data_IF_627955320886
#
_entry.id   IF_627955320886
#
_cell.length_a   1.000
_cell.length_b   1.000
_cell.length_c   1.000
_cell.angle_alpha   90.00
_cell.angle_beta   90.00
_cell.angle_gamma   90.00
#
_symmetry.space_group_name_H-M   'P 1'
#
loop_
_entity.id
_entity.type
_entity.pdbx_description
1 polymer ?
#
# COMPACT_ATOMS: atom_id res chain seq x y z
N UNK A 1 12.35 2.28 -8.47
CA UNK A 1 12.42 3.00 -6.99
C UNK A 1 12.70 1.45 -6.26
N UNK A 2 13.10 1.98 -5.28
CA UNK A 2 13.78 0.46 -4.52
C UNK A 2 13.47 1.30 -2.85
N UNK A 3 12.91 0.01 -2.09
CA UNK A 3 12.86 0.31 -0.35
C UNK A 3 13.52 -0.69 -0.35
N UNK A 4 14.13 -0.53 0.86
CA UNK A 4 14.87 -1.79 1.81
C UNK A 4 14.96 -1.62 3.40
N UNK A 5 14.65 -2.34 3.71
CA UNK A 5 14.52 -2.55 4.88
C UNK A 5 15.14 -4.38 5.62
N UNK A 6 16.22 -4.43 6.62
CA UNK A 6 16.89 -4.99 7.48
C UNK A 6 17.90 -4.60 8.00
N UNK A 7 17.76 -3.97 9.44
CA UNK A 7 18.52 -4.41 10.57
C UNK A 7 17.96 -3.56 11.13
N UNK A 8 17.57 -4.32 12.47
CA UNK A 8 17.10 -3.89 13.86
C UNK A 8 16.81 -2.51 14.25
N UNK A 9 15.21 -2.42 14.04
CA UNK A 9 14.75 -0.88 14.08
C UNK A 9 15.16 0.11 13.62
N UNK A 10 15.71 0.13 12.23
CA UNK A 10 16.23 1.37 11.62
C UNK A 10 14.70 1.48 10.54
N UNK A 11 14.25 3.03 10.47
CA UNK A 11 13.26 3.17 9.58
C UNK A 11 13.63 2.81 8.43
N UNK A 12 12.16 2.96 7.75
CA UNK A 12 12.55 2.08 6.12
C UNK A 12 12.97 3.47 5.31
N UNK A 13 12.93 3.35 3.89
CA UNK A 13 14.13 4.66 3.26
C UNK A 13 13.25 4.35 1.76
N UNK A 14 12.89 5.08 1.33
CA UNK A 14 12.64 5.16 -0.87
C UNK A 14 13.98 5.80 -1.47
N UNK A 15 14.18 5.33 -2.03
CA UNK A 15 15.02 5.60 -3.17
C UNK A 15 14.55 5.89 -4.48
N UNK A 16 14.47 6.99 -5.47
CA UNK A 16 14.21 7.38 -6.55
C UNK A 16 15.33 7.45 -7.56
N UNK A 17 15.30 7.28 -8.91
CA UNK A 17 16.16 6.79 -10.07
C UNK A 17 15.56 8.23 -10.82
N UNK A 18 16.28 8.81 -12.27
CA UNK A 18 16.00 9.53 -13.27
C UNK A 18 16.50 9.00 -14.15
N UNK A 19 17.03 7.90 -14.29
CA UNK A 19 17.89 7.82 -15.55
C UNK A 19 18.56 6.31 -15.74
N UNK A 20 16.33 5.78 -15.58
CA UNK A 20 16.30 4.42 -16.20
C UNK A 20 16.75 3.14 -14.90
N UNK A 21 17.17 4.08 -13.65
CA UNK A 21 17.49 2.66 -13.01
C UNK A 21 18.97 2.75 -12.40
N UNK A 22 19.71 3.60 -13.47
CA UNK A 22 21.64 3.11 -13.39
C UNK A 22 21.73 3.71 -11.77
N UNK A 23 21.31 4.78 -11.43
CA UNK A 23 21.81 5.66 -9.93
C UNK A 23 20.33 5.60 -9.10
N UNK A 24 20.72 5.71 -7.86
CA UNK A 24 19.49 5.73 -7.09
C UNK A 24 20.11 6.68 -5.86
N UNK A 25 18.76 7.34 -5.71
CA UNK A 25 19.51 9.06 -4.47
C UNK A 25 18.34 8.76 -4.04
N UNK A 26 18.61 8.81 -2.15
CA UNK A 26 17.74 8.57 -0.75
C UNK A 26 17.02 9.71 -1.01
N UNK A 27 15.46 9.60 -1.24
CA UNK A 27 14.23 10.39 -0.61
C UNK A 27 14.89 11.08 0.85
N UNK A 28 14.62 11.87 0.83
CA UNK A 28 14.75 12.87 2.00
C UNK A 28 13.17 13.07 2.61
N UNK A 29 12.60 13.29 1.68
CA UNK A 29 10.80 13.09 2.29
C UNK A 29 10.71 11.87 2.88
N UNK A 30 11.20 10.44 2.50
CA UNK A 30 10.67 9.32 2.86
C UNK A 30 11.28 9.16 4.56
N UNK A 31 12.49 10.42 4.60
CA UNK A 31 13.67 9.91 6.16
C UNK A 31 12.31 11.00 6.95
N UNK A 32 12.12 12.02 6.67
CA UNK A 32 11.13 12.78 7.35
C UNK A 32 9.77 12.45 7.77
N UNK A 33 9.08 11.22 6.82
CA UNK A 33 8.29 10.75 6.83
C UNK A 33 8.36 10.01 8.47
N UNK A 34 9.46 9.29 8.36
CA UNK A 34 9.45 8.39 9.51
C UNK A 34 9.31 7.05 9.22
N UNK A 35 9.02 6.81 8.08
CA UNK A 35 8.45 5.20 7.77
C UNK A 35 8.59 3.93 9.17
N UNK A 36 7.78 3.41 9.36
CA UNK A 36 7.90 2.22 10.76
C UNK A 36 9.21 1.27 10.27
N UNK A 37 9.82 0.77 11.15
CA UNK A 37 10.51 -0.49 10.53
C UNK A 37 9.80 -1.39 10.38
N UNK A 38 9.65 -2.24 9.50
CA UNK A 38 8.85 -3.29 9.69
C UNK A 38 9.25 -4.87 8.32
N UNK A 39 8.90 -5.75 9.00
CA UNK A 39 9.83 -6.51 7.61
C UNK A 39 9.42 -6.46 6.32
N UNK A 40 10.37 -6.84 5.47
CA UNK A 40 10.26 -6.51 3.98
C UNK A 40 8.76 -6.84 3.13
N UNK A 41 8.47 -8.48 3.81
CA UNK A 41 7.19 -8.63 3.27
C UNK A 41 5.86 -7.90 3.64
N UNK A 42 6.03 -7.37 4.76
CA UNK A 42 5.17 -5.78 5.23
C UNK A 42 5.08 -4.83 4.69
N UNK A 43 5.69 -4.84 3.67
CA UNK A 43 6.02 -2.86 3.27
C UNK A 43 5.68 -3.24 1.58
N UNK A 44 5.00 -2.46 1.14
CA UNK A 44 4.76 -2.08 -0.62
C UNK A 44 4.62 -0.83 -0.84
N UNK A 45 5.02 -0.40 -1.94
CA UNK A 45 4.99 0.20 -3.37
C UNK A 45 4.23 0.42 -3.98
N UNK A 46 3.55 1.20 -4.79
CA UNK A 46 2.61 1.33 -6.14
C UNK A 46 3.00 2.41 -7.00
N UNK A 47 2.86 2.50 -8.10
CA UNK A 47 2.77 4.04 -9.25
C UNK A 47 1.73 4.27 -9.58
N UNK A 48 0.99 5.08 -9.23
CA UNK A 48 0.06 5.61 -10.30
C UNK A 48 0.15 5.58 -11.83
N UNK A 49 -0.38 4.97 -12.73
CA UNK A 49 0.07 4.45 -13.94
C UNK A 49 -0.41 5.61 -14.93
N UNK A 50 -1.41 6.45 -14.28
CA UNK A 50 -2.10 7.65 -15.02
C UNK A 50 -1.66 9.35 -14.81
N UNK A 51 -0.77 9.06 -13.56
CA UNK A 51 -0.11 10.22 -13.24
C UNK A 51 1.15 10.41 -13.02
N UNK A 52 2.38 10.86 -13.38
CA UNK A 52 3.55 10.87 -13.22
C UNK A 52 3.84 11.99 -11.93
N UNK A 53 5.19 10.64 -10.30
CA UNK A 53 5.39 11.31 -9.63
C UNK A 53 4.26 11.06 -8.66
N UNK A 54 3.25 10.42 -9.00
CA UNK A 54 2.12 9.96 -7.77
C UNK A 54 2.36 8.60 -7.51
N UNK A 55 2.72 8.53 -5.97
CA UNK A 55 3.14 7.46 -5.40
C UNK A 55 2.76 6.63 -3.98
N UNK A 56 2.02 5.21 -3.90
CA UNK A 56 1.60 5.09 -2.80
C UNK A 56 2.39 4.15 -2.31
N UNK A 57 2.82 3.97 -0.52
CA UNK A 57 3.44 3.28 0.17
C UNK A 57 3.04 2.84 1.51
N UNK A 58 2.75 1.53 1.78
CA UNK A 58 2.26 0.72 2.87
C UNK A 58 3.80 0.35 3.89
N UNK A 59 4.06 0.96 4.96
CA UNK A 59 5.27 0.66 6.04
C UNK A 59 4.67 -0.72 6.60
N UNK A 60 3.74 -1.28 6.71
CA UNK A 60 3.35 -2.05 7.67
C UNK A 60 2.46 -1.83 8.30
N UNK A 61 2.40 -0.44 8.95
CA UNK A 61 1.14 0.04 9.79
C UNK A 61 0.19 1.11 9.25
N UNK A 62 1.08 2.00 8.05
CA UNK A 62 0.12 2.83 7.45
C UNK A 62 0.33 3.19 5.89
N UNK A 63 -0.21 4.12 5.27
CA UNK A 63 -0.32 4.09 4.00
C UNK A 63 0.35 5.56 4.10
N UNK A 64 0.97 5.81 3.17
CA UNK A 64 1.69 7.27 2.84
C UNK A 64 1.46 7.56 1.08
N UNK A 65 1.28 8.94 0.71
CA UNK A 65 0.86 9.06 -0.49
C UNK A 65 1.98 10.09 -0.41
N UNK A 66 2.50 10.12 -1.96
CA UNK A 66 3.45 11.40 -2.69
C UNK A 66 2.79 11.89 -3.65
N UNK A 67 2.35 12.84 -4.27
CA UNK A 67 2.47 13.62 -5.39
C UNK A 67 3.71 14.38 -6.44
N UNK A 68 4.53 13.82 -5.97
CA UNK A 68 6.13 14.91 -6.22
C UNK A 68 7.03 13.85 -6.32
N UNK A 69 6.84 12.64 -6.90
CA UNK A 69 7.83 11.86 -7.13
C UNK A 69 8.72 11.26 -6.19
N UNK A 70 8.15 10.74 -4.98
CA UNK A 70 8.53 10.93 -3.49
C UNK A 70 9.95 11.75 -2.90
N UNK A 71 9.71 12.86 -3.25
CA UNK A 71 10.26 14.24 -2.66
C UNK A 71 9.80 14.30 -1.02
N UNK A 72 7.96 14.38 -0.89
CA UNK A 72 7.37 14.49 0.46
C UNK A 72 6.30 13.32 0.59
N UNK A 73 5.90 12.53 1.35
CA UNK A 73 5.11 11.96 1.74
C UNK A 73 4.37 11.90 2.87
N UNK A 74 2.39 11.89 2.91
CA UNK A 74 1.97 12.34 3.66
C UNK A 74 1.52 11.08 4.24
N UNK A 75 1.44 10.63 5.35
CA UNK A 75 1.00 9.78 6.40
C UNK A 75 -0.76 9.98 5.88
N UNK A 76 -1.17 8.84 5.46
CA UNK A 76 -2.70 8.81 6.43
C UNK A 76 -2.63 8.41 7.14
N UNK A 77 -3.83 8.39 7.95
CA UNK A 77 -4.43 8.49 9.30
C UNK A 77 -5.47 6.98 9.51
N UNK A 78 -6.45 6.49 8.78
CA UNK A 78 -7.16 5.61 8.47
C UNK A 78 -6.63 4.38 8.88
N UNK A 79 -5.86 4.14 8.63
CA UNK A 79 -4.93 2.48 8.55
C UNK A 79 -4.31 2.59 10.27
N UNK A 80 -4.29 1.30 11.11
CA UNK A 80 -4.04 1.10 12.26
C UNK A 80 -3.86 -0.38 12.63
N UNK A 81 -2.79 -0.78 12.77
CA UNK A 81 -1.85 -1.78 13.56
C UNK A 81 -2.86 -2.04 14.46
N UNK A 82 -3.60 -3.71 15.22
CA UNK A 82 -3.64 -4.22 15.84
C UNK A 82 -2.56 -4.98 16.42
N UNK A 83 -3.11 -4.73 18.27
CA UNK A 83 -1.69 -4.77 18.86
C UNK A 83 -2.54 -5.62 20.33
N UNK A 84 -1.74 -6.53 20.48
CA UNK A 84 -1.96 -7.57 22.01
C UNK A 84 -1.22 -8.15 22.68
N UNK A 85 -0.69 -6.75 23.54
CA UNK A 85 0.78 -7.05 24.38
C UNK A 85 1.84 -7.40 23.80
N UNK A 86 1.95 -7.23 22.83
CA UNK A 86 3.29 -7.69 22.09
C UNK A 86 4.12 -6.17 21.44
N UNK A 87 5.52 -6.23 21.14
CA UNK A 87 5.87 -5.03 20.72
C UNK A 87 5.90 -5.01 19.24
N UNK A 88 4.91 -6.25 18.58
CA UNK A 88 4.74 -5.99 17.55
C UNK A 88 3.24 -6.53 17.16
N UNK A 89 2.39 -5.75 15.87
CA UNK A 89 1.39 -5.92 16.00
C UNK A 89 1.07 -7.38 15.43
N UNK A 90 -0.26 -7.44 15.84
CA UNK A 90 -0.96 -9.22 16.04
C UNK A 90 -1.43 -8.76 14.26
N UNK A 91 -1.75 -7.82 14.27
CA UNK A 91 -2.19 -7.70 12.91
C UNK A 91 -2.07 -6.50 12.19
N UNK A 92 -1.09 -6.35 10.78
CA UNK A 92 -0.59 -5.32 10.41
C UNK A 92 -1.88 -3.86 9.71
N UNK A 93 -1.87 -2.76 9.70
CA UNK A 93 -2.46 -1.56 9.61
C UNK A 93 -2.21 -1.44 8.24
N UNK A 94 -1.34 -1.58 7.63
CA UNK A 94 -0.83 -1.43 6.16
C UNK A 94 -0.48 -2.35 5.49
N UNK A 95 -0.23 -3.48 4.74
CA UNK A 95 0.48 -4.28 4.36
C UNK A 95 0.62 -4.83 2.94
N UNK A 96 -0.13 -4.04 1.93
CA UNK A 96 0.12 -4.28 0.33
C UNK A 96 -0.52 -2.99 0.06
N UNK A 97 -0.53 -3.00 -0.90
CA UNK A 97 -1.16 -1.61 -2.20
C UNK A 97 -1.38 -2.06 -3.62
N UNK A 98 -2.15 -1.63 -4.24
CA UNK A 98 -2.36 -1.96 -5.69
C UNK A 98 -3.24 -0.41 -6.17
N UNK A 99 -2.65 -0.10 -7.09
CA UNK A 99 -3.57 1.01 -7.91
C UNK A 99 -4.41 0.15 -9.52
N UNK A 100 -5.37 0.33 -9.46
CA UNK A 100 -6.20 -0.01 -10.64
C UNK A 100 -6.74 0.66 -11.35
N UNK A 101 -7.84 0.69 -12.25
CA UNK A 101 -8.81 1.46 -13.15
C UNK A 101 -9.82 2.21 -12.15
N UNK A 102 -9.63 3.66 -12.43
CA UNK A 102 -10.42 4.41 -11.60
C UNK A 102 -11.87 3.89 -12.45
N UNK A 103 -12.57 4.33 -11.43
CA UNK A 103 -13.97 4.50 -11.41
C UNK A 103 -14.95 5.45 -12.31
N UNK A 104 -15.66 5.25 -13.06
CA UNK A 104 -15.94 5.98 -13.48
C UNK A 104 -17.15 7.15 -13.33
N UNK A 105 -16.40 8.70 -13.84
CA UNK A 105 -16.73 10.09 -12.87
C UNK A 105 -15.74 10.17 -11.22
N UNK A 106 -14.59 9.14 -11.12
CA UNK A 106 -13.96 9.55 -9.79
C UNK A 106 -13.35 10.51 -9.73
N UNK A 107 -12.89 11.54 -8.67
CA UNK A 107 -12.23 12.75 -8.57
C UNK A 107 -10.79 11.92 -8.71
N UNK A 108 -10.60 11.21 -8.59
CA UNK A 108 -9.35 10.27 -8.74
C UNK A 108 -8.42 9.69 -10.02
N UNK A 109 -7.82 9.61 -10.24
CA UNK A 109 -7.09 9.14 -11.29
C UNK A 109 -6.83 7.53 -11.45
N UNK A 110 -7.29 6.60 -10.70
CA UNK A 110 -7.08 5.23 -9.97
C UNK A 110 -8.12 5.15 -9.31
N UNK A 111 -8.13 3.48 -8.90
CA UNK A 111 -9.03 2.89 -7.52
C UNK A 111 -7.40 2.31 -6.76
N UNK A 112 -7.53 3.08 -5.84
CA UNK A 112 -6.50 2.54 -4.75
C UNK A 112 -6.84 1.42 -3.59
N UNK A 113 -6.40 -0.02 -4.02
CA UNK A 113 -6.47 -1.01 -2.73
C UNK A 113 -5.42 -1.22 -1.74
N UNK A 114 -5.74 -0.87 -0.64
CA UNK A 114 -5.04 -1.70 0.20
C UNK A 114 -5.46 -2.89 1.07
N UNK A 115 -4.50 -3.69 1.54
CA UNK A 115 -4.63 -4.51 2.58
C UNK A 115 -4.16 -4.10 4.05
N UNK A 116 -5.45 -4.13 5.02
CA UNK A 116 -4.71 -3.76 6.02
C UNK A 116 -5.92 -3.22 7.19
N UNK A 117 -5.75 -2.55 7.80
CA UNK A 117 -7.03 -2.81 8.98
C UNK A 117 -7.72 -1.15 9.12
N UNK A 118 -9.34 -0.98 9.31
CA UNK A 118 -9.42 0.26 9.02
C UNK A 118 -10.87 -0.04 10.49
N UNK A 119 -10.30 1.07 11.17
CA UNK A 119 -11.77 0.94 12.51
C UNK A 119 -11.64 -0.52 13.22
N UNK A 120 -10.57 -1.10 13.34
CA UNK A 120 -10.58 -2.40 13.77
C UNK A 120 -10.60 -3.92 12.83
N UNK A 121 -11.51 -3.35 11.57
CA UNK A 121 -11.67 -4.62 10.73
C UNK A 121 -10.57 -4.47 9.77
N UNK A 122 -9.80 -5.80 9.95
CA UNK A 122 -9.10 -6.55 8.70
C UNK A 122 -9.48 -6.35 7.41
N UNK A 123 -8.93 -6.14 6.16
CA UNK A 123 -9.77 -6.78 4.75
C UNK A 123 -8.66 -5.92 3.81
N UNK A 124 -9.83 -5.81 2.99
CA UNK A 124 -9.04 -4.95 1.38
C UNK A 124 -10.14 -4.07 1.70
N UNK A 125 -9.10 -2.97 1.75
CA UNK A 125 -10.24 -1.47 1.59
C UNK A 125 -9.76 -0.98 0.05
N UNK A 126 -10.76 -0.31 -0.35
CA UNK A 126 -10.61 0.43 -1.83
C UNK A 126 -11.18 1.79 -1.35
N UNK A 127 -10.38 2.52 -1.85
CA UNK A 127 -10.24 4.67 -2.29
C UNK A 127 -10.49 4.67 -3.80
N UNK A 128 -11.76 5.30 -4.08
CA UNK A 128 -11.87 5.92 -5.98
C UNK A 128 -11.57 7.49 -5.42
N UNK A 129 -11.01 7.63 -4.36
CA UNK A 129 -10.98 9.64 -4.47
C UNK A 129 -9.72 9.88 -3.80
N UNK A 130 -8.61 9.46 -3.79
CA UNK A 130 -7.42 9.79 -3.40
C UNK A 130 -7.31 9.17 -2.38
N UNK A 131 -7.51 8.45 -1.51
CA UNK A 131 -7.20 7.71 -0.54
C UNK A 131 -7.64 9.14 1.06
N UNK A 132 -9.25 9.84 0.23
CA UNK A 132 -10.08 10.66 1.37
C UNK A 132 -10.86 9.97 2.23
N UNK A 133 -11.72 8.96 1.12
CA UNK A 133 -12.48 8.04 2.13
C UNK A 133 -12.03 6.27 1.26
N UNK A 134 -12.92 5.22 2.10
CA UNK A 134 -12.44 4.21 2.37
C UNK A 134 -13.40 3.46 2.54
N UNK A 135 -13.81 2.21 1.43
CA UNK A 135 -14.86 1.13 1.40
C UNK A 135 -14.30 -0.53 1.75
N UNK A 136 -14.36 -1.18 2.65
CA UNK A 136 -13.95 -2.64 2.55
C UNK A 136 -14.79 -3.62 1.37
N UNK A 137 -13.80 -3.98 0.48
CA UNK A 137 -13.95 -4.22 -0.70
C UNK A 137 -14.10 -5.67 -0.46
N UNK A 138 -13.54 -6.89 0.44
CA UNK A 138 -13.78 -8.07 0.76
C UNK A 138 -15.08 -8.12 2.15
N UNK A 139 -14.91 -9.18 2.34
CA UNK A 139 -16.35 -9.64 3.41
C UNK A 139 -15.35 -10.97 4.23
N UNK A 140 -16.04 -10.78 5.60
CA UNK A 140 -15.72 -11.94 6.21
C UNK A 140 -15.24 -13.32 6.03
N UNK A 141 -16.72 -14.17 5.07
CA UNK A 141 -16.32 -15.34 4.45
C UNK A 141 -15.32 -15.34 3.07
N UNK A 142 -14.59 -14.07 2.80
CA UNK A 142 -13.62 -14.09 1.75
C UNK A 142 -12.29 -13.79 2.34
N UNK A 143 -11.77 -13.90 3.07
CA UNK A 143 -10.17 -13.42 3.40
C UNK A 143 -9.28 -14.48 2.84
N UNK A 144 -9.32 -15.38 1.95
CA UNK A 144 -8.45 -15.53 0.96
C UNK A 144 -7.51 -16.60 2.01
N UNK A 145 -7.16 -16.30 2.85
CA UNK A 145 -5.70 -17.09 4.00
C UNK A 145 -5.17 -16.61 3.95
N UNK A 146 -5.31 -14.67 3.94
CA UNK A 146 -4.22 -13.98 4.20
C UNK A 146 -3.58 -13.59 2.78
N UNK A 147 -3.64 -12.07 2.30
CA UNK A 147 -2.97 -11.52 0.78
C UNK A 147 -1.88 -11.16 1.10
N UNK A 148 -1.03 -11.99 0.30
CA UNK A 148 0.52 -11.83 0.44
C UNK A 148 1.18 -10.63 -0.79
N UNK A 149 0.42 -10.91 -1.83
CA UNK A 149 0.32 -10.10 -2.91
C UNK A 149 -0.70 -10.03 -3.49
N UNK A 150 -1.21 -8.50 -3.88
CA UNK A 150 -2.09 -7.76 -4.99
C UNK A 150 -1.99 -6.95 -6.18
N UNK A 151 -2.65 -7.33 -7.58
CA UNK A 151 -2.88 -6.95 -8.50
C UNK A 151 -3.91 -6.06 -8.93
N UNK A 152 -3.54 -5.17 -9.51
CA UNK A 152 -5.30 -4.28 -9.72
C UNK A 152 -5.16 -4.30 -11.23
N UNK A 153 -6.67 -4.20 -11.91
CA UNK A 153 -7.11 -4.50 -13.37
C UNK A 153 -6.82 -2.84 -13.69
N UNK A 154 -5.55 -2.44 -14.57
CA UNK A 154 -5.89 -1.40 -15.44
C UNK A 154 -7.19 -1.12 -16.56
N UNK A 155 -7.62 -2.56 -16.90
CA UNK A 155 -8.77 -2.06 -18.06
C UNK A 155 -9.82 -1.88 -17.67
N UNK A 156 -10.24 -3.08 -15.75
CA UNK A 156 -11.43 -3.33 -15.49
C UNK A 156 -11.67 -2.57 -14.30
N UNK A 157 -12.35 -1.61 -14.25
CA UNK A 157 -13.00 -1.26 -12.70
C UNK A 157 -13.40 -1.97 -11.62
N UNK A 158 -12.50 -2.20 -10.30
CA UNK A 158 -13.36 -3.37 -9.34
C UNK A 158 -12.32 -4.20 -9.50
N UNK A 159 -11.50 -4.75 -10.48
CA UNK A 159 -10.51 -6.15 -10.74
C UNK A 159 -9.85 -5.95 -9.63
N UNK A 160 -9.13 -7.28 -8.81
CA UNK A 160 -8.32 -7.38 -8.45
C UNK A 160 -7.62 -9.05 -8.61
N UNK A 161 -6.35 -9.48 -8.12
CA UNK A 161 -5.54 -10.85 -8.02
C UNK A 161 -5.12 -10.62 -6.96
N UNK A 162 -5.08 -11.39 -6.13
CA UNK A 162 -4.63 -11.62 -5.07
C UNK A 162 -3.90 -13.05 -5.19
N UNK A 163 -2.79 -13.33 -4.41
CA UNK A 163 -2.08 -14.78 -3.82
C UNK A 163 -2.56 -14.90 -2.68
N UNK A 164 -3.31 -15.87 -2.26
CA UNK A 164 -3.41 -16.19 -0.49
C UNK A 164 -2.21 -16.82 -0.54
N UNK A 165 -1.75 -16.78 0.84
CA UNK A 165 -0.78 -17.81 1.48
C UNK A 165 -1.36 -19.19 1.44
N UNK A 166 -0.86 -20.08 0.84
CA UNK A 166 -1.09 -21.18 -0.06
C UNK A 166 -2.29 -21.64 -1.00
N UNK A 167 -3.70 -20.56 -1.38
CA UNK A 167 -4.62 -20.76 -1.90
C UNK A 167 -4.13 -20.74 -3.19
N UNK A 168 -3.15 -20.61 -4.06
CA UNK A 168 -3.20 -19.76 -5.52
C UNK A 168 -3.57 -18.63 -5.74
N UNK A 169 -3.78 -18.37 -6.84
CA UNK A 169 -4.18 -17.15 -7.50
C UNK A 169 -5.53 -16.96 -7.46
N UNK A 170 -6.19 -15.94 -6.87
CA UNK A 170 -7.70 -15.40 -6.96
C UNK A 170 -8.33 -14.70 -7.58
N UNK A 171 -9.08 -14.14 -8.04
CA UNK A 171 -9.97 -12.91 -8.09
C UNK A 171 -10.98 -12.20 -7.80
N UNK A 172 -11.41 -11.37 -8.44
CA UNK A 172 -12.79 -10.21 -7.73
C UNK A 172 -13.46 -10.39 -9.02
N UNK A 173 -15.23 -10.62 -8.69
CA UNK A 173 -15.68 -10.48 -10.00
C UNK A 173 -16.02 -9.15 -10.31
#
# INVERSE_FOLDING_TARGET
>A
MAATGHWWGTPGKVYTSTDGGHTFTLSQGSVNAGLAPNYFGSTSLAVNPNVEGDLWLTDGNAVYHSTDSGASWAKLSNFASIFTGNPWPQVQGASAIALGKAKAGAPYSAAVYVVGVINGVWGVHRSDDGGATWTRFNDDANQFGGIGVMAADQAIYGRIYISGTGRGMLYSN
#
